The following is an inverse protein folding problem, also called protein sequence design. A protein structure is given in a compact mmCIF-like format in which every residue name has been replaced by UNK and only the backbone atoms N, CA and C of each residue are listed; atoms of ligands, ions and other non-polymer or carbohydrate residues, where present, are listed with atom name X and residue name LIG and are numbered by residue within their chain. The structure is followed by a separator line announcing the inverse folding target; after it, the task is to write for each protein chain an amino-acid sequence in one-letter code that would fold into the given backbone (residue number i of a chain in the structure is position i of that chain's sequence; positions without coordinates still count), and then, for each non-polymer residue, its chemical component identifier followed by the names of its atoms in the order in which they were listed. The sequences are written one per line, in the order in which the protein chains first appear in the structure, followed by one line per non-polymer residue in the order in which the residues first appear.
data_IF_530130731665
#
_entry.id   IF_530130731665
#
_cell.length_a   1.000
_cell.length_b   1.000
_cell.length_c   1.000
_cell.angle_alpha   90.00
_cell.angle_beta   90.00
_cell.angle_gamma   90.00
#
_symmetry.space_group_name_H-M   'P 1'
#
loop_
_entity.id
_entity.type
_entity.pdbx_description
1 polymer ?
#
# COMPACT_ATOMS: atom_id res chain seq x y z
N UNK A 1 63.96 3.20 39.73
CA UNK A 1 62.77 2.89 38.75
C UNK A 1 62.54 2.00 38.27
N UNK A 2 61.51 1.45 38.72
CA UNK A 2 61.44 0.02 37.41
C UNK A 2 59.57 -0.92 38.01
N UNK A 3 58.54 -0.06 38.83
CA UNK A 3 57.44 -0.88 39.22
C UNK A 3 55.99 0.20 38.81
N UNK A 4 56.17 1.19 37.75
CA UNK A 4 54.87 2.02 37.38
C UNK A 4 54.44 1.38 36.29
N UNK A 5 54.48 0.46 35.73
CA UNK A 5 54.12 0.20 34.07
C UNK A 5 53.24 -1.31 34.90
N UNK A 6 52.97 -2.07 35.49
CA UNK A 6 52.36 -3.06 35.32
C UNK A 6 50.87 -2.59 36.23
N UNK A 7 51.12 -1.86 36.84
CA UNK A 7 49.55 -0.98 38.07
C UNK A 7 48.87 -0.36 36.63
N UNK A 8 49.35 0.49 35.71
CA UNK A 8 48.17 0.85 34.62
C UNK A 8 47.99 -0.27 33.63
N UNK A 9 48.85 -1.37 33.57
CA UNK A 9 47.61 -2.51 32.81
C UNK A 9 46.71 -2.96 33.84
N UNK A 10 47.03 -2.92 35.13
CA UNK A 10 45.82 -3.85 35.60
C UNK A 10 44.65 -2.83 35.99
N UNK A 11 44.77 -1.41 36.05
CA UNK A 11 43.97 -0.23 36.15
C UNK A 11 43.34 -0.33 34.54
N UNK A 12 43.99 -0.75 33.24
CA UNK A 12 43.13 -0.48 32.00
C UNK A 12 42.62 -2.26 31.65
N UNK A 13 42.79 -2.88 32.08
CA UNK A 13 41.56 -4.13 32.08
C UNK A 13 40.85 -4.08 32.71
N UNK A 14 40.59 -3.33 34.12
CA UNK A 14 39.28 -3.43 34.86
C UNK A 14 38.51 -2.24 34.41
N UNK A 15 39.26 -1.45 33.53
CA UNK A 15 37.91 -0.32 32.92
C UNK A 15 37.30 -1.02 31.58
N UNK A 16 38.61 -1.55 30.85
CA UNK A 16 37.69 -2.44 29.77
C UNK A 16 36.40 -3.52 30.11
N UNK A 17 36.70 -4.30 31.14
CA UNK A 17 35.75 -5.06 31.74
C UNK A 17 34.44 -4.82 32.62
N UNK A 18 34.80 -3.63 32.86
CA UNK A 18 33.62 -2.68 33.33
C UNK A 18 32.98 -2.03 32.51
N UNK A 19 33.25 -1.55 31.32
CA UNK A 19 32.80 -1.35 30.08
C UNK A 19 32.22 -2.32 29.16
N UNK A 20 32.33 -3.35 29.43
CA UNK A 20 32.54 -4.64 28.51
C UNK A 20 31.07 -5.25 29.02
N UNK A 21 30.84 -5.06 30.56
CA UNK A 21 29.86 -5.56 31.46
C UNK A 21 28.76 -4.71 31.13
N UNK A 22 29.42 -3.77 31.19
CA UNK A 22 27.77 -2.38 31.36
C UNK A 22 27.29 -2.11 29.76
N UNK A 23 28.02 -3.01 28.85
CA UNK A 23 27.49 -3.05 27.49
C UNK A 23 26.63 -4.34 27.33
N UNK A 24 27.07 -5.12 27.81
CA UNK A 24 26.07 -6.28 27.78
C UNK A 24 24.27 -6.35 28.39
N UNK A 25 24.43 -5.45 29.69
CA UNK A 25 23.17 -5.18 30.32
C UNK A 25 22.27 -3.70 29.74
N UNK A 26 22.08 -3.85 28.17
CA UNK A 26 21.08 -3.25 27.34
C UNK A 26 20.46 -4.19 27.59
N UNK A 27 18.75 -3.76 27.99
CA UNK A 27 18.00 -4.61 27.98
C UNK A 27 17.63 -4.84 26.52
N UNK A 28 16.93 -6.30 25.88
CA UNK A 28 17.04 -6.48 24.29
C UNK A 28 15.79 -5.39 24.28
N UNK A 29 15.82 -4.79 23.12
CA UNK A 29 15.01 -4.28 22.78
C UNK A 29 13.27 -5.25 22.46
N UNK A 30 12.41 -4.86 23.64
CA UNK A 30 11.51 -5.57 23.36
C UNK A 30 10.75 -5.18 21.84
N UNK A 31 10.55 -6.51 21.29
CA UNK A 31 10.14 -6.58 19.43
C UNK A 31 9.07 -5.82 19.55
N UNK A 32 9.01 -4.19 18.89
CA UNK A 32 7.76 -2.73 18.78
C UNK A 32 7.28 -4.16 17.52
N UNK A 33 6.06 -4.37 18.59
CA UNK A 33 5.30 -5.27 17.05
C UNK A 33 4.71 -4.40 16.34
N UNK A 34 5.46 -4.19 15.17
CA UNK A 34 5.06 -3.08 13.97
C UNK A 34 3.67 -3.45 13.96
N UNK A 35 2.33 -2.36 14.33
CA UNK A 35 1.11 -2.07 13.63
C UNK A 35 1.01 -2.66 12.33
N UNK A 36 0.67 -3.51 12.07
CA UNK A 36 0.68 -4.02 10.51
C UNK A 36 -0.47 -2.55 10.07
N UNK A 37 -0.07 -2.18 9.36
CA UNK A 37 -0.54 -0.55 8.42
C UNK A 37 -1.82 -1.35 7.68
N UNK A 38 -2.89 -1.46 8.69
CA UNK A 38 -4.18 -1.50 8.28
C UNK A 38 -5.10 -0.40 7.23
N UNK A 39 -5.00 -1.11 5.89
CA UNK A 39 -6.10 -0.34 5.31
C UNK A 39 -7.65 -0.63 5.04
N UNK A 40 -8.10 0.78 5.59
CA UNK A 40 -9.67 0.66 5.90
C UNK A 40 -10.08 1.31 4.58
N UNK A 41 -11.50 0.96 3.96
CA UNK A 41 -12.47 1.48 3.03
C UNK A 41 -12.20 3.13 3.21
N UNK A 42 -12.06 3.93 1.84
CA UNK A 42 -12.76 5.05 1.92
C UNK A 42 -14.21 5.11 2.77
N UNK A 43 -14.48 6.03 2.93
CA UNK A 43 -15.87 6.54 3.63
C UNK A 43 -16.64 7.39 2.66
N UNK A 44 -15.63 7.81 1.28
CA UNK A 44 -16.40 8.82 0.29
C UNK A 44 -17.04 7.66 -0.90
N UNK A 45 -17.46 8.16 -1.54
CA UNK A 45 -18.44 7.70 -2.83
C UNK A 45 -17.22 7.26 -3.54
N UNK A 46 -17.11 6.21 -4.24
CA UNK A 46 -15.78 6.10 -5.34
C UNK A 46 -16.45 6.73 -6.82
N UNK A 47 -17.50 6.90 -6.97
CA UNK A 47 -17.54 8.08 -8.29
C UNK A 47 -17.11 9.44 -7.97
N UNK A 48 -16.75 9.76 -6.52
CA UNK A 48 -16.91 11.17 -6.31
C UNK A 48 -15.44 11.39 -6.75
N UNK A 49 -15.76 12.87 -6.95
CA UNK A 49 -14.66 14.18 -7.62
C UNK A 49 -13.33 13.58 -7.50
N UNK A 50 -12.31 13.39 -6.19
CA UNK A 50 -11.42 12.93 -5.14
C UNK A 50 -10.94 12.25 -6.68
N UNK A 51 -11.71 10.55 -6.08
CA UNK A 51 -11.53 9.29 -6.05
C UNK A 51 -11.05 9.27 -7.38
N UNK A 52 -12.51 9.37 -8.55
CA UNK A 52 -11.81 9.43 -9.88
C UNK A 52 -11.14 10.32 -10.51
N UNK A 53 -10.51 11.52 -10.03
CA UNK A 53 -9.25 12.21 -9.69
C UNK A 53 -8.38 11.72 -9.76
N UNK A 54 -7.96 10.84 -8.64
CA UNK A 54 -6.64 10.44 -8.34
C UNK A 54 -6.71 8.79 -9.40
N UNK A 55 -7.94 8.45 -9.61
CA UNK A 55 -7.92 7.08 -10.37
C UNK A 55 -7.50 7.45 -12.03
N UNK A 56 -7.85 8.86 -12.81
CA UNK A 56 -7.70 9.16 -13.64
C UNK A 56 -5.65 9.30 -13.69
N UNK A 57 -5.66 10.11 -12.81
CA UNK A 57 -4.15 10.80 -12.24
C UNK A 57 -2.68 9.36 -12.30
N UNK A 58 -3.57 8.10 -11.77
CA UNK A 58 -2.80 7.31 -11.72
C UNK A 58 -2.61 6.14 -12.81
N UNK A 59 -3.67 6.24 -14.11
CA UNK A 59 -3.62 5.74 -15.52
C UNK A 59 -2.69 6.57 -16.16
N UNK A 60 -2.73 7.87 -16.09
CA UNK A 60 -1.69 8.82 -16.80
C UNK A 60 -0.71 8.58 -16.43
N UNK A 61 0.02 8.66 -14.97
CA UNK A 61 0.91 8.37 -14.23
C UNK A 61 1.59 6.86 -14.98
N UNK A 62 0.95 5.88 -15.08
CA UNK A 62 1.42 4.44 -15.73
C UNK A 62 1.18 4.68 -17.54
N UNK A 63 0.63 5.01 -17.87
CA UNK A 63 0.68 5.43 -19.45
C UNK A 63 2.05 6.20 -19.37
N UNK A 64 2.38 7.02 -18.87
CA UNK A 64 3.57 7.96 -19.68
C UNK A 64 5.11 6.74 -18.75
N UNK A 65 4.82 6.41 -17.67
CA UNK A 65 5.85 5.56 -16.78
C UNK A 65 6.07 4.53 -17.70
N UNK A 66 5.17 3.83 -18.46
CA UNK A 66 5.46 1.91 -19.10
C UNK A 66 4.97 2.22 -20.66
N UNK A 67 5.24 3.92 -21.45
CA UNK A 67 4.64 3.69 -22.83
C UNK A 67 3.63 2.85 -23.24
N UNK A 68 2.69 3.23 -22.47
CA UNK A 68 1.01 2.01 -22.93
C UNK A 68 0.06 3.15 -22.78
N UNK A 69 -1.11 2.91 -23.54
CA UNK A 69 -2.49 3.42 -23.86
C UNK A 69 -3.22 2.54 -22.99
N UNK A 70 -3.25 2.78 -21.82
CA UNK A 70 -4.29 2.36 -21.28
C UNK A 70 -5.99 3.46 -21.11
N UNK A 71 -6.92 3.12 -21.16
CA UNK A 71 -8.17 3.72 -21.17
C UNK A 71 -8.76 3.54 -19.83
N UNK A 72 -8.95 4.68 -19.04
CA UNK A 72 -9.63 4.53 -17.83
C UNK A 72 -10.99 4.51 -17.83
N UNK A 73 -11.51 3.30 -17.50
CA UNK A 73 -13.15 3.22 -17.26
C UNK A 73 -13.97 3.55 -15.90
N UNK A 74 -13.31 2.72 -14.60
CA UNK A 74 -13.80 3.49 -13.58
C UNK A 74 -13.35 2.79 -12.32
N UNK A 75 -13.28 3.70 -10.95
CA UNK A 75 -12.63 3.22 -9.69
C UNK A 75 -13.86 2.16 -9.15
N UNK A 76 -13.00 0.61 -8.78
CA UNK A 76 -13.54 0.01 -8.33
C UNK A 76 -13.22 -0.54 -6.49
N UNK A 77 -11.89 0.17 -6.50
CA UNK A 77 -12.27 0.15 -4.99
C UNK A 77 -11.20 1.16 -4.21
N UNK A 78 -11.52 1.67 -3.22
CA UNK A 78 -10.62 2.96 -2.68
C UNK A 78 -10.27 2.90 -1.30
N UNK A 79 -9.28 2.60 -0.57
CA UNK A 79 -8.79 2.36 0.41
C UNK A 79 -7.57 3.52 1.29
N UNK A 80 -7.83 3.68 2.44
CA UNK A 80 -7.27 4.69 3.11
C UNK A 80 -6.68 3.42 4.38
N UNK A 81 -4.88 4.17 4.27
CA UNK A 81 -3.78 4.09 5.57
C UNK A 81 -3.47 4.90 6.26
N UNK A 82 -2.88 5.03 7.59
CA UNK A 82 -2.76 6.29 8.24
C UNK A 82 -3.13 6.73 9.61
N UNK A 83 -2.27 7.11 10.59
CA UNK A 83 -3.14 7.18 11.70
C UNK A 83 -3.68 8.64 11.73
N UNK A 84 -4.97 8.67 12.36
CA UNK A 84 -5.39 9.94 12.55
C UNK A 84 -4.61 10.66 13.29
N UNK A 85 -3.85 11.22 13.88
CA UNK A 85 -2.81 11.99 14.35
C UNK A 85 -1.95 12.29 13.24
N UNK A 86 -1.50 11.68 12.20
CA UNK A 86 -0.59 11.81 11.65
C UNK A 86 -1.20 12.48 10.33
N UNK A 87 -1.26 14.11 9.99
CA UNK A 87 -1.64 14.71 9.01
C UNK A 87 -1.63 14.52 7.51
N UNK A 88 -1.14 13.57 7.29
CA UNK A 88 -1.09 12.85 5.94
C UNK A 88 -1.26 11.54 5.43
N UNK A 89 -2.31 11.32 4.84
CA UNK A 89 -3.40 10.29 4.58
C UNK A 89 -2.57 9.40 3.37
N UNK A 90 -2.16 7.81 3.03
CA UNK A 90 -2.42 7.27 2.25
C UNK A 90 -3.46 6.97 1.88
N UNK A 91 -3.83 7.59 0.36
CA UNK A 91 -5.02 6.52 0.02
C UNK A 91 -4.67 5.52 -1.16
N UNK A 92 -4.78 4.47 -1.53
CA UNK A 92 -5.17 3.37 -2.58
C UNK A 92 -6.38 3.63 -3.25
N UNK A 93 -6.05 3.51 -4.40
CA UNK A 93 -7.54 3.25 -5.85
C UNK A 93 -7.20 2.31 -6.40
N UNK A 94 -8.11 1.12 -6.96
CA UNK A 94 -8.00 0.32 -8.00
C UNK A 94 -8.68 0.91 -8.85
N UNK A 95 -8.54 1.16 -9.88
CA UNK A 95 -8.78 1.31 -11.32
C UNK A 95 -9.12 0.10 -12.26
N UNK A 96 -10.48 0.20 -12.94
CA UNK A 96 -10.51 -0.93 -13.72
C UNK A 96 -9.77 0.46 -15.27
N UNK A 97 -8.98 -0.60 -16.05
CA UNK A 97 -8.90 0.37 -17.29
C UNK A 97 -8.44 -1.56 -17.89
N UNK A 98 -8.96 -0.82 -19.57
CA UNK A 98 -9.24 -1.12 -20.62
C UNK A 98 -7.50 -0.70 -21.26
N UNK A 99 -7.66 -2.19 -22.37
CA UNK A 99 -6.24 -2.41 -23.10
C UNK A 99 -6.55 -1.97 -24.49
N UNK A 100 -6.24 -1.03 -25.07
CA UNK A 100 -6.71 -0.79 -26.47
C UNK A 100 -5.54 -1.58 -27.22
N UNK A 101 -5.73 -2.49 -28.04
CA UNK A 101 -5.15 -3.00 -29.11
C UNK A 101 -5.15 -2.28 -30.31
N UNK A 102 -3.90 -1.68 -30.90
CA UNK A 102 -3.89 -1.28 -32.10
C UNK A 102 -4.20 -2.06 -33.37
N UNK A 103 -5.51 -1.84 -34.00
CA UNK A 103 -5.90 -2.64 -35.02
C UNK A 103 -6.59 -3.89 -35.68
N UNK A 104 -7.13 -4.55 -34.35
CA UNK A 104 -7.60 -5.56 -34.19
C UNK A 104 -9.59 -5.44 -33.44
N UNK A 105 -10.72 -5.42 -33.87
CA UNK A 105 -11.61 -5.18 -33.61
C UNK A 105 -11.99 -7.16 -32.48
N UNK A 106 -10.95 -7.48 -31.55
CA UNK A 106 -10.79 -8.41 -31.01
C UNK A 106 -10.32 -7.88 -29.55
N UNK A 107 -11.35 -8.64 -28.56
CA UNK A 107 -11.55 -8.35 -27.47
C UNK A 107 -10.76 -7.47 -26.29
N UNK A 108 -11.19 -6.38 -26.21
CA UNK A 108 -10.77 -5.20 -24.92
C UNK A 108 -10.88 -5.60 -23.77
N UNK A 109 -9.31 -6.28 -23.30
CA UNK A 109 -9.02 -7.17 -21.87
C UNK A 109 -9.20 -5.71 -20.95
N UNK A 110 -9.55 -6.48 -19.67
CA UNK A 110 -9.78 -5.14 -18.77
C UNK A 110 -8.60 -5.82 -17.80
N UNK A 111 -8.24 -5.02 -17.14
CA UNK A 111 -7.33 -5.28 -16.06
C UNK A 111 -7.83 -4.27 -14.71
N UNK A 112 -7.22 -4.27 -13.58
CA UNK A 112 -7.23 -3.69 -12.41
C UNK A 112 -5.88 -2.65 -12.55
N UNK A 113 -5.77 -1.47 -12.39
CA UNK A 113 -4.48 -0.79 -12.28
C UNK A 113 -4.79 -0.17 -10.58
N UNK A 114 -3.65 -0.34 -9.76
CA UNK A 114 -3.87 -0.19 -8.15
C UNK A 114 -2.97 1.19 -8.26
N UNK A 115 -3.10 2.05 -8.04
CA UNK A 115 -1.97 3.64 -7.86
C UNK A 115 -2.82 3.62 -6.17
N UNK A 116 -1.45 3.97 -5.36
CA UNK A 116 -1.37 4.78 -3.84
C UNK A 116 -0.77 5.93 -3.98
N UNK A 117 -1.36 6.72 -3.53
CA UNK A 117 -1.20 8.28 -2.76
C UNK A 117 -0.76 8.55 -1.50
N UNK A 118 0.15 9.57 -1.80
CA UNK A 118 0.27 10.29 0.23
C UNK A 118 -0.47 11.51 -0.65
N UNK A 119 -1.35 11.99 0.50
CA UNK A 119 -2.55 12.92 0.16
C UNK A 119 -2.48 13.78 1.70
N UNK A 120 -2.14 15.31 1.90
CA UNK A 120 -1.29 15.98 2.81
C UNK A 120 -2.33 16.54 2.83
N UNK A 121 -2.62 17.29 4.28
CA UNK A 121 -3.81 18.35 4.71
C UNK A 121 -4.33 19.22 3.77
N UNK A 122 -3.45 20.28 2.66
CA UNK A 122 -3.55 20.92 2.02
C UNK A 122 -3.82 20.85 0.34
N UNK A 123 -4.66 19.38 0.31
CA UNK A 123 -4.76 19.16 -0.81
C UNK A 123 -3.77 18.30 -1.90
N UNK A 124 -2.23 18.24 -1.32
CA UNK A 124 -1.42 18.08 -2.17
C UNK A 124 -1.33 16.14 -2.42
N UNK A 125 -1.51 15.60 -3.47
CA UNK A 125 -1.53 14.51 -4.15
C UNK A 125 0.09 13.96 -4.74
N UNK A 126 0.88 13.31 -3.94
CA UNK A 126 2.01 12.48 -4.18
C UNK A 126 1.64 10.91 -5.02
N UNK A 127 2.31 10.67 -6.11
CA UNK A 127 2.32 9.35 -6.50
C UNK A 127 3.10 8.52 -5.61
N UNK A 128 2.90 7.66 -4.79
CA UNK A 128 4.12 6.53 -4.40
C UNK A 128 4.39 5.30 -5.03
N UNK A 129 3.52 4.70 -5.85
CA UNK A 129 3.29 3.50 -6.55
C UNK A 129 1.87 3.19 -7.85
N UNK A 130 2.46 2.84 -8.78
CA UNK A 130 1.13 2.01 -9.52
C UNK A 130 1.61 1.14 -10.12
N UNK A 131 0.68 -0.01 -9.85
CA UNK A 131 0.84 -1.08 -10.27
C UNK A 131 0.08 -2.02 -10.99
N UNK A 132 0.30 -2.84 -11.57
CA UNK A 132 -1.03 -3.39 -13.25
C UNK A 132 -1.35 -4.64 -12.21
N UNK A 133 -2.45 -4.82 -11.85
CA UNK A 133 -2.55 -6.51 -11.28
C UNK A 133 -2.75 -7.47 -12.76
N UNK A 134 -2.26 -8.44 -12.25
CA UNK A 134 -2.14 -9.71 -13.31
C UNK A 134 -3.57 -10.28 -13.06
N UNK A 135 -5.09 -9.93 -12.78
CA UNK A 135 -5.87 -10.01 -12.63
C UNK A 135 -6.84 -9.72 -14.37
N UNK A 136 -6.87 -10.51 -15.05
CA UNK A 136 -7.69 -10.59 -16.24
C UNK A 136 -9.34 -10.04 -15.87
N UNK A 137 -10.02 -9.24 -15.97
CA UNK A 137 -11.49 -8.73 -15.77
C UNK A 137 -11.96 -9.81 -16.80
N UNK A 138 -12.87 -10.63 -16.23
CA UNK A 138 -13.79 -11.70 -17.62
C UNK A 138 -15.70 -10.50 -17.85
N UNK A 139 -14.91 -9.84 -18.80
CA UNK A 139 -16.57 -8.93 -19.41
C UNK A 139 -16.13 -8.17 -20.45
N UNK A 140 -17.50 -7.21 -20.53
CA UNK A 140 -17.32 -6.42 -22.10
C UNK A 140 -16.78 -5.18 -20.97
N UNK A 141 -15.97 -4.58 -21.26
CA UNK A 141 -14.74 -3.68 -21.56
C UNK A 141 -15.16 -2.61 -22.30
N UNK A 142 -16.37 -2.50 -23.20
CA UNK A 142 -16.56 -1.72 -23.66
C UNK A 142 -16.80 -0.49 -23.29
N UNK A 143 -16.73 0.60 -23.24
CA UNK A 143 -17.36 1.88 -23.25
C UNK A 143 -18.06 2.57 -24.54
N UNK A 144 -18.71 2.11 -24.51
CA UNK A 144 -19.27 2.41 -25.69
C UNK A 144 -20.73 3.39 -24.63
N UNK A 145 -20.86 4.54 -24.87
CA UNK A 145 -21.69 5.47 -24.24
C UNK A 145 -23.20 5.27 -23.93
N UNK A 146 -23.45 5.39 -22.20
CA UNK A 146 -25.13 5.30 -22.27
C UNK A 146 -25.08 4.36 -21.14
N UNK A 147 -24.31 3.42 -20.19
CA UNK A 147 -24.61 2.93 -19.38
C UNK A 147 -24.17 4.02 -17.77
N UNK A 148 -24.92 4.77 -17.44
CA UNK A 148 -24.73 4.60 -16.53
C UNK A 148 -25.45 4.01 -15.04
N UNK A 149 -24.72 2.49 -15.41
CA UNK A 149 -25.32 1.67 -14.58
C UNK A 149 -24.06 1.19 -13.40
N UNK A 150 -24.18 1.77 -12.11
CA UNK A 150 -23.42 1.40 -11.20
C UNK A 150 -22.68 0.13 -10.80
N UNK A 151 -21.85 -0.70 -11.91
CA UNK A 151 -21.18 -1.90 -11.49
C UNK A 151 -21.08 -2.54 -10.23
N UNK A 152 -22.20 -3.16 -9.64
CA UNK A 152 -22.06 -3.71 -8.62
C UNK A 152 -21.27 -4.88 -8.27
N UNK A 153 -19.96 -4.56 -7.67
CA UNK A 153 -18.93 -5.71 -7.45
C UNK A 153 -19.49 -6.77 -6.66
N UNK A 154 -19.90 -7.60 -7.11
CA UNK A 154 -20.27 -8.90 -6.59
C UNK A 154 -19.41 -9.12 -5.27
N UNK A 155 -20.51 -9.26 -4.21
CA UNK A 155 -20.23 -9.35 -2.52
C UNK A 155 -19.05 -9.85 -2.86
N UNK A 156 -18.41 -9.93 -1.86
CA UNK A 156 -16.87 -9.78 -0.59
C UNK A 156 -17.22 -11.74 -0.48
N UNK A 157 -16.10 -12.47 -1.06
CA UNK A 157 -16.54 -13.98 -0.54
C UNK A 157 -16.44 -13.99 1.03
N UNK A 158 -17.96 -14.34 1.88
CA UNK A 158 -17.53 -14.82 3.19
C UNK A 158 -16.89 -15.87 3.51
N UNK A 159 -15.98 -15.65 4.23
CA UNK A 159 -15.50 -16.52 5.14
C UNK A 159 -16.02 -17.76 6.06
N UNK A 160 -16.46 -18.60 6.12
CA UNK A 160 -17.02 -19.96 6.17
C UNK A 160 -16.17 -20.27 7.73
N UNK A 161 -16.58 -19.17 9.18
CA UNK A 161 -15.41 -19.73 9.52
C UNK A 161 -16.82 -20.72 10.35
N UNK A 162 -15.91 -21.96 10.20
CA UNK A 162 -16.52 -23.03 10.84
C UNK A 162 -15.97 -22.98 12.27
N UNK A 163 -17.33 -22.96 13.20
CA UNK A 163 -17.72 -23.33 14.74
C UNK A 163 -17.62 -25.04 14.84
N UNK A 164 -16.68 -25.36 15.06
CA UNK A 164 -16.68 -26.98 15.41
C UNK A 164 -15.10 -26.65 16.09
N UNK A 165 -15.92 -27.39 18.58
CA UNK A 165 -14.97 -27.34 18.86
C UNK A 165 -15.49 -27.01 20.72
N UNK A 166 -16.67 -27.71 20.75
CA UNK A 166 -16.62 -27.01 22.00
C UNK A 166 -16.42 -28.67 22.88
N UNK A 167 -16.31 -28.90 23.72
CA UNK A 167 -15.76 -30.41 24.49
C UNK A 167 -14.29 -30.27 25.03
N UNK A 168 -14.07 -29.74 26.30
CA UNK A 168 -13.66 -30.16 27.23
C UNK A 168 -14.30 -30.20 28.88
#
# INVERSE_FOLDING_TARGET
MKYSIPLYFILFISIITIINVNSAKKPPKKPTTKEKKIWKPLKVPLNGTLVTKLGKKGVDYYNKQHNKTLIYINVTSGERCGHLSSKNKKIRVTVLVGKTSNGKKGSTSCNHLRAVFNVTKKGGEKIILVKLLKTNVTGNCNIKGKDKASQKTTKKPTTKKNSKGKKN
#
